data_IF_407378083541
#
_entry.id   IF_407378083541
#
_cell.length_a   1.000
_cell.length_b   1.000
_cell.length_c   1.000
_cell.angle_alpha   90.00
_cell.angle_beta   90.00
_cell.angle_gamma   90.00
#
_symmetry.space_group_name_H-M   'P 1'
#
loop_
_entity.id
_entity.type
_entity.pdbx_description
1 polymer ?
#
# COMPACT_ATOMS: atom_id res chain seq x y z
N UNK A 1 17.38 -14.62 -4.63
CA UNK A 1 16.84 -14.48 -3.13
C UNK A 1 17.74 -13.43 -1.93
N UNK A 2 18.84 -13.99 -1.88
CA UNK A 2 19.90 -12.86 -0.85
C UNK A 2 19.54 -11.60 -1.48
N UNK A 3 19.48 -11.14 -2.63
CA UNK A 3 19.13 -9.88 -3.01
C UNK A 3 17.90 -9.26 -2.32
N UNK A 4 17.06 -9.80 -2.28
CA UNK A 4 15.54 -9.49 -2.09
C UNK A 4 15.70 -9.41 0.14
N UNK A 5 16.34 -10.36 0.49
CA UNK A 5 16.44 -10.32 1.89
C UNK A 5 17.51 -9.18 2.17
N UNK A 6 18.30 -8.94 1.30
CA UNK A 6 19.62 -8.01 2.04
C UNK A 6 18.51 -6.69 2.26
N UNK A 7 17.97 -6.56 0.76
CA UNK A 7 17.39 -5.36 0.89
C UNK A 7 15.97 -5.04 1.97
N UNK A 8 15.24 -6.26 2.44
CA UNK A 8 14.39 -6.14 3.27
C UNK A 8 15.26 -5.49 4.82
N UNK A 9 16.37 -6.58 4.85
CA UNK A 9 16.92 -6.12 6.18
C UNK A 9 17.58 -4.84 5.94
N UNK A 10 17.88 -4.01 5.06
CA UNK A 10 18.53 -2.49 5.07
C UNK A 10 17.30 -2.04 4.98
N UNK A 11 15.96 -1.97 4.58
CA UNK A 11 15.21 -1.15 4.65
C UNK A 11 14.28 -0.96 6.03
N UNK A 12 14.78 -2.50 6.96
CA UNK A 12 14.37 -2.63 8.35
C UNK A 12 14.81 -1.44 9.23
N UNK A 13 16.60 -1.94 8.86
CA UNK A 13 17.46 -0.84 9.89
C UNK A 13 17.43 0.04 9.37
N UNK A 14 16.93 0.98 8.18
CA UNK A 14 17.22 2.16 7.74
C UNK A 14 15.10 3.13 8.94
N UNK A 15 14.23 2.13 8.94
CA UNK A 15 13.39 2.55 9.25
C UNK A 15 13.90 2.78 10.94
N UNK A 16 14.37 1.50 11.38
CA UNK A 16 15.03 1.43 12.69
C UNK A 16 15.73 2.84 13.29
N UNK A 17 16.65 2.69 12.12
CA UNK A 17 17.69 3.94 12.70
C UNK A 17 16.72 5.44 12.16
N UNK A 18 16.04 5.41 11.34
CA UNK A 18 15.18 7.30 11.10
C UNK A 18 14.10 6.94 12.22
N UNK A 19 13.72 6.07 12.67
CA UNK A 19 12.72 6.21 13.86
C UNK A 19 13.20 6.73 15.35
N UNK A 20 14.71 6.12 15.25
CA UNK A 20 15.40 6.97 16.74
C UNK A 20 15.97 7.93 16.36
N UNK A 21 16.30 8.37 15.26
CA UNK A 21 16.33 9.89 14.65
C UNK A 21 15.70 11.33 15.22
N UNK A 22 13.70 9.94 14.87
CA UNK A 22 13.08 11.16 15.34
C UNK A 22 12.66 10.93 16.70
N UNK A 23 12.94 10.13 17.57
CA UNK A 23 12.47 10.19 18.78
C UNK A 23 13.64 10.91 19.39
N UNK A 24 14.72 11.16 19.01
CA UNK A 24 15.68 11.65 19.84
C UNK A 24 15.14 13.22 19.67
N UNK A 25 15.12 13.48 18.15
CA UNK A 25 14.96 14.91 17.99
C UNK A 25 13.41 15.23 18.98
N UNK A 26 12.55 14.68 18.74
CA UNK A 26 11.12 14.98 19.67
C UNK A 26 11.40 15.31 21.22
N UNK A 27 12.30 14.74 21.50
CA UNK A 27 12.77 13.96 22.96
C UNK A 27 13.84 15.92 23.11
N UNK A 28 14.67 15.97 22.38
CA UNK A 28 15.55 17.47 22.27
C UNK A 28 14.63 18.51 22.46
N UNK A 29 13.54 18.75 21.29
CA UNK A 29 12.84 19.77 20.69
C UNK A 29 11.84 20.62 22.04
N UNK A 30 11.40 19.18 22.33
CA UNK A 30 9.79 18.68 22.85
C UNK A 30 9.88 18.98 24.75
N UNK A 31 11.45 18.39 25.37
CA UNK A 31 11.52 18.18 26.06
C UNK A 31 10.85 16.56 26.90
N UNK A 32 10.15 16.19 25.95
CA UNK A 32 9.64 14.88 26.27
C UNK A 32 10.35 13.74 26.42
N UNK A 33 10.38 13.12 27.55
CA UNK A 33 10.82 11.78 27.77
C UNK A 33 10.10 10.37 27.09
N UNK A 34 10.60 9.96 26.33
CA UNK A 34 9.52 8.32 25.69
C UNK A 34 9.59 7.42 26.82
N UNK A 35 10.52 7.51 27.86
CA UNK A 35 10.32 6.74 28.89
C UNK A 35 8.60 6.81 29.17
N UNK A 36 8.05 5.62 28.39
CA UNK A 36 6.43 5.47 29.00
C UNK A 36 6.00 5.62 30.09
N UNK A 37 6.92 4.59 30.72
CA UNK A 37 7.10 3.98 31.99
C UNK A 37 8.24 4.49 33.06
N UNK A 38 7.70 5.53 33.52
CA UNK A 38 8.34 5.77 35.03
C UNK A 38 7.68 5.05 36.43
N UNK A 39 8.45 3.93 37.39
CA UNK A 39 8.03 3.53 38.45
C UNK A 39 5.94 3.23 37.88
N UNK A 40 5.33 2.86 38.97
CA UNK A 40 3.95 2.01 38.80
C UNK A 40 3.19 3.00 37.99
N UNK A 41 3.43 4.23 37.48
CA UNK A 41 2.29 4.55 36.72
C UNK A 41 2.93 4.97 35.02
N UNK A 42 1.48 4.46 34.23
CA UNK A 42 1.60 4.76 32.77
C UNK A 42 1.16 5.90 32.23
N UNK A 43 2.02 6.99 31.31
CA UNK A 43 1.59 8.11 31.32
C UNK A 43 0.97 7.94 29.15
N UNK A 44 -0.49 7.81 29.57
CA UNK A 44 -0.86 7.92 28.40
C UNK A 44 -0.69 8.79 27.41
N UNK A 45 -0.60 9.92 27.72
CA UNK A 45 -0.01 11.06 26.52
C UNK A 45 0.96 10.80 25.91
N UNK A 46 2.07 10.26 26.41
CA UNK A 46 3.50 10.57 26.13
C UNK A 46 3.67 9.06 25.54
N UNK A 47 2.83 7.34 25.46
CA UNK A 47 2.86 6.77 24.76
C UNK A 47 1.74 7.09 23.91
N UNK A 48 1.09 7.52 23.46
CA UNK A 48 -0.18 7.96 22.38
C UNK A 48 1.01 8.08 21.70
N UNK A 49 1.57 9.41 21.99
CA UNK A 49 2.43 10.37 21.26
C UNK A 49 4.05 9.50 20.93
N UNK A 50 4.23 8.37 21.00
CA UNK A 50 5.00 7.80 21.09
C UNK A 50 4.52 6.50 19.99
N UNK A 51 3.07 6.30 20.29
CA UNK A 51 2.81 5.27 19.18
C UNK A 51 2.37 5.53 18.19
N UNK A 52 1.92 7.13 17.79
CA UNK A 52 1.86 7.86 16.86
C UNK A 52 3.39 8.09 15.78
N UNK A 53 4.43 8.40 16.53
CA UNK A 53 5.94 8.56 15.65
C UNK A 53 5.88 7.21 15.54
N UNK A 54 5.65 5.93 15.92
CA UNK A 54 6.23 4.80 16.07
C UNK A 54 5.17 4.27 14.24
N UNK A 55 3.29 4.66 14.35
CA UNK A 55 3.00 4.11 13.47
C UNK A 55 2.81 4.84 11.93
N UNK A 56 3.28 6.47 12.33
CA UNK A 56 3.22 6.81 11.02
C UNK A 56 4.88 6.75 10.35
N UNK A 57 6.11 6.72 11.24
CA UNK A 57 7.36 6.99 10.55
C UNK A 57 7.64 5.65 9.74
N UNK A 58 7.45 4.14 10.33
CA UNK A 58 7.06 3.04 9.20
C UNK A 58 6.27 3.74 7.66
N UNK A 59 5.16 3.64 7.84
CA UNK A 59 4.38 3.86 6.84
C UNK A 59 4.39 5.34 5.85
N UNK A 60 5.30 6.49 6.25
CA UNK A 60 5.70 7.45 5.57
C UNK A 60 7.26 7.13 4.92
N UNK A 61 7.73 6.27 5.62
CA UNK A 61 9.40 5.86 4.72
C UNK A 61 9.44 4.69 3.61
N UNK A 62 8.19 3.60 3.64
CA UNK A 62 7.43 3.12 3.13
C UNK A 62 6.88 3.60 1.75
N UNK A 63 5.52 4.72 2.28
CA UNK A 63 5.97 5.76 1.50
C UNK A 63 6.89 6.48 -0.13
N UNK A 64 7.54 6.80 0.60
CA UNK A 64 8.64 7.46 0.26
C UNK A 64 9.65 6.64 -0.94
N UNK A 65 10.27 5.88 -0.31
CA UNK A 65 10.83 4.25 -0.60
C UNK A 65 10.46 3.73 -1.66
N UNK A 66 8.76 3.81 -1.71
CA UNK A 66 8.04 2.83 -2.51
C UNK A 66 8.32 3.00 -4.28
N UNK A 67 8.85 4.29 -4.96
CA UNK A 67 8.99 4.50 -6.62
C UNK A 67 10.57 3.54 -6.39
N UNK A 68 11.58 4.26 -5.61
CA UNK A 68 12.80 3.53 -5.65
C UNK A 68 12.65 1.89 -5.96
N UNK A 69 12.06 1.16 -4.69
CA UNK A 69 11.82 -0.35 -3.84
C UNK A 69 11.30 -1.08 -5.31
N UNK A 70 9.93 -0.32 -6.36
CA UNK A 70 9.66 -0.94 -7.32
C UNK A 70 10.77 -0.69 -8.21
N UNK A 71 11.36 0.03 -8.69
CA UNK A 71 12.47 0.32 -9.56
C UNK A 71 13.52 -0.84 -9.12
N UNK A 72 13.82 -1.21 -7.82
CA UNK A 72 14.82 -2.16 -7.90
C UNK A 72 14.22 -3.64 -7.54
N UNK A 73 13.26 -4.15 -6.95
CA UNK A 73 12.76 -4.84 -7.18
C UNK A 73 11.84 -5.84 -8.13
N UNK A 74 11.65 -5.00 -8.96
CA UNK A 74 10.95 -5.97 -10.39
C UNK A 74 11.85 -5.44 -11.44
N UNK A 75 13.09 -4.89 -11.30
CA UNK A 75 14.25 -4.93 -12.48
C UNK A 75 13.22 -3.95 -13.16
N UNK A 76 12.34 -2.92 -12.98
CA UNK A 76 12.00 -2.08 -14.27
C UNK A 76 13.12 -1.14 -15.35
N UNK A 77 12.62 -1.71 -16.64
CA UNK A 77 13.35 -0.77 -17.50
C UNK A 77 12.30 0.88 -17.73
N UNK A 78 13.30 1.50 -17.24
CA UNK A 78 12.80 3.11 -16.98
C UNK A 78 12.32 3.82 -19.19
N UNK A 79 10.94 4.26 -19.29
CA UNK A 79 11.57 4.71 -20.35
C UNK A 79 12.00 6.28 -20.54
N UNK A 80 12.40 6.48 -21.32
CA UNK A 80 12.58 8.28 -21.45
C UNK A 80 11.12 8.67 -22.30
N UNK A 81 10.91 9.10 -21.77
CA UNK A 81 8.98 10.01 -21.87
C UNK A 81 9.34 11.08 -22.90
N UNK A 82 10.19 11.78 -22.83
CA UNK A 82 11.18 12.66 -24.06
C UNK A 82 11.53 12.16 -25.34
N UNK A 83 12.03 10.85 -25.07
CA UNK A 83 12.88 10.64 -26.84
C UNK A 83 12.64 8.72 -26.28
N UNK A 84 10.81 8.56 -26.45
CA UNK A 84 10.75 7.10 -25.94
C UNK A 84 11.15 6.41 -27.85
N UNK A 85 11.97 4.80 -27.44
CA UNK A 85 12.03 4.23 -29.03
C UNK A 85 10.63 4.22 -29.67
N UNK A 86 10.41 4.24 -30.77
CA UNK A 86 9.71 3.94 -31.88
C UNK A 86 8.53 2.76 -31.94
N UNK A 87 7.71 2.16 -31.44
CA UNK A 87 6.62 1.43 -31.26
C UNK A 87 5.88 1.10 -30.00
N UNK A 88 6.52 -0.12 -28.83
CA UNK A 88 5.93 -0.55 -27.96
C UNK A 88 5.99 0.88 -27.09
N UNK A 89 7.24 1.59 -26.73
CA UNK A 89 7.31 2.40 -25.82
C UNK A 89 6.96 3.90 -26.29
N UNK A 90 6.93 4.34 -27.92
CA UNK A 90 5.83 5.85 -28.18
C UNK A 90 4.36 5.42 -27.68
N UNK A 91 4.03 4.34 -27.90
CA UNK A 91 2.57 4.25 -27.53
C UNK A 91 2.39 4.32 -26.17
N UNK A 92 3.19 3.51 -25.06
CA UNK A 92 2.41 3.63 -23.97
C UNK A 92 2.93 5.10 -23.35
N UNK A 93 4.37 6.02 -24.25
CA UNK A 93 3.94 7.40 -23.50
C UNK A 93 3.12 8.26 -23.94
N UNK A 94 2.39 8.15 -25.49
CA UNK A 94 1.52 8.21 -26.04
C UNK A 94 0.08 8.25 -25.30
N UNK A 95 0.27 6.86 -24.65
CA UNK A 95 -1.23 6.86 -24.16
C UNK A 95 -1.59 7.27 -22.66
N UNK A 96 -0.52 7.35 -22.05
CA UNK A 96 -0.40 7.39 -20.56
C UNK A 96 -0.07 9.29 -20.52
N UNK A 97 0.45 9.82 -21.37
CA UNK A 97 0.62 11.48 -21.65
C UNK A 97 -0.90 11.77 -22.09
N UNK A 98 -1.53 11.01 -22.69
CA UNK A 98 -2.76 11.41 -23.40
C UNK A 98 -4.20 11.38 -21.76
N UNK A 99 -4.09 10.10 -21.15
CA UNK A 99 -4.80 10.20 -20.04
C UNK A 99 -4.39 10.83 -18.80
N UNK A 100 -2.78 11.17 -18.68
CA UNK A 100 -2.65 12.11 -17.53
C UNK A 100 -3.29 13.47 -18.10
N UNK A 101 -3.17 14.05 -19.20
CA UNK A 101 -3.98 15.37 -19.78
C UNK A 101 -5.35 14.98 -19.20
N UNK A 102 -5.89 14.15 -19.54
CA UNK A 102 -7.47 13.89 -19.26
C UNK A 102 -7.59 13.78 -17.44
N UNK A 103 -6.96 13.56 -17.32
CA UNK A 103 -6.83 13.28 -15.64
C UNK A 103 -6.28 14.34 -14.79
N UNK A 104 -6.07 15.59 -14.99
CA UNK A 104 -5.44 16.56 -14.93
C UNK A 104 -4.34 16.48 -13.85
N UNK A 105 -3.26 15.32 -14.04
CA UNK A 105 -2.38 14.86 -12.99
C UNK A 105 -0.87 15.33 -14.33
N UNK A 106 0.10 15.36 -13.76
CA UNK A 106 1.18 15.29 -13.89
C UNK A 106 1.53 14.06 -14.84
N UNK A 107 2.61 14.06 -15.99
CA UNK A 107 3.29 13.19 -16.44
C UNK A 107 3.69 12.54 -15.64
N UNK A 108 3.17 10.72 -14.98
CA UNK A 108 4.45 9.94 -14.35
C UNK A 108 5.86 9.24 -14.92
N UNK A 109 6.19 8.97 -14.30
CA UNK A 109 7.37 8.03 -15.00
C UNK A 109 6.81 6.52 -15.48
N UNK A 110 7.28 6.34 -16.82
CA UNK A 110 7.20 4.89 -16.79
C UNK A 110 7.74 3.93 -17.07
N UNK A 111 7.48 2.39 -16.62
CA UNK A 111 8.49 1.58 -16.81
C UNK A 111 7.73 0.50 -17.29
N UNK A 112 8.47 -0.68 -17.69
CA UNK A 112 8.31 -1.97 -18.24
C UNK A 112 8.98 -2.84 -17.40
N UNK A 113 8.43 -3.96 -17.35
CA UNK A 113 9.33 -5.07 -16.14
C UNK A 113 8.56 -6.41 -17.07
N UNK A 114 10.00 -7.55 -16.96
CA UNK A 114 9.59 -8.82 -17.34
C UNK A 114 8.51 -9.83 -16.25
N UNK A 115 7.15 -10.10 -16.74
CA UNK A 115 6.76 -10.85 -14.93
C UNK A 115 5.39 -11.31 -16.06
N UNK A 116 4.59 -11.84 -14.72
CA UNK A 116 3.09 -12.20 -15.10
C UNK A 116 1.88 -10.99 -15.52
N UNK A 117 1.22 -11.28 -15.87
CA UNK A 117 -0.27 -10.18 -16.12
C UNK A 117 -0.18 -9.22 -15.33
N UNK A 118 0.37 -7.78 -15.13
CA UNK A 118 0.41 -6.90 -14.00
C UNK A 118 0.15 -5.37 -14.89
N UNK A 119 -0.23 -4.59 -13.90
CA UNK A 119 0.14 -2.63 -13.79
C UNK A 119 0.34 -2.22 -12.46
N UNK A 120 1.03 -1.17 -12.06
CA UNK A 120 0.89 -0.77 -10.83
C UNK A 120 1.31 0.57 -11.24
N UNK A 121 0.58 1.68 -10.14
CA UNK A 121 1.13 2.80 -10.17
C UNK A 121 1.88 2.83 -8.49
N UNK A 122 2.60 3.92 -8.65
CA UNK A 122 3.33 3.90 -7.48
C UNK A 122 3.78 5.46 -7.04
N UNK A 123 4.44 5.59 -5.61
CA UNK A 123 5.15 7.32 -5.94
C UNK A 123 4.24 7.98 -4.68
N UNK A 124 5.03 9.13 -3.75
CA UNK A 124 4.98 9.87 -2.96
C UNK A 124 3.70 10.86 -2.71
N UNK A 125 3.62 11.08 -3.97
CA UNK A 125 2.64 12.35 -4.71
C UNK A 125 2.60 12.18 -6.41
N UNK A 126 0.85 12.97 -6.56
CA UNK A 126 0.91 13.20 -8.29
C UNK A 126 2.20 13.58 -9.00
N UNK A 127 3.13 14.47 -8.43
CA UNK A 127 4.40 14.62 -9.38
C UNK A 127 5.19 14.24 -9.19
N UNK A 128 5.06 13.01 -8.15
CA UNK A 128 6.46 11.56 -8.00
C UNK A 128 5.49 10.50 -7.92
N UNK A 129 5.00 10.16 -9.51
CA UNK A 129 4.62 9.13 -9.42
C UNK A 129 4.96 8.23 -10.39
N UNK A 130 5.11 6.76 -10.58
CA UNK A 130 5.46 5.95 -11.47
C UNK A 130 4.18 5.22 -11.85
N UNK A 131 4.17 4.81 -12.74
CA UNK A 131 3.49 3.67 -13.65
C UNK A 131 4.37 2.48 -14.43
N UNK A 132 3.90 1.25 -14.18
CA UNK A 132 4.79 0.01 -14.61
C UNK A 132 3.70 -1.13 -14.91
N UNK A 133 4.16 -1.26 -16.22
CA UNK A 133 3.45 -2.44 -17.30
C UNK A 133 4.49 -3.87 -17.21
N UNK A 134 3.72 -4.76 -17.14
CA UNK A 134 4.34 -5.73 -17.75
C UNK A 134 4.32 -6.37 -18.78
N UNK A 135 5.24 -7.19 -19.15
CA UNK A 135 5.20 -7.72 -21.09
C UNK A 135 4.35 -8.86 -20.67
N UNK A 136 3.56 -9.31 -19.62
CA UNK A 136 2.55 -9.96 -19.96
C UNK A 136 1.49 -9.61 -19.73
N UNK A 137 1.30 -8.31 -19.61
CA UNK A 137 -0.06 -7.93 -19.49
C UNK A 137 -0.19 -7.04 -20.89
N UNK A 138 0.92 -6.77 -21.47
CA UNK A 138 1.06 -6.17 -22.86
C UNK A 138 1.00 -7.35 -24.35
N UNK A 139 0.87 -8.51 -23.60
CA UNK A 139 0.68 -9.65 -24.47
C UNK A 139 -0.23 -10.31 -24.35
N UNK A 140 -1.62 -10.42 -23.14
CA UNK A 140 -2.47 -10.83 -23.08
C UNK A 140 -3.43 -10.07 -23.44
N UNK A 141 -3.39 -8.57 -23.29
CA UNK A 141 -4.77 -7.69 -23.41
C UNK A 141 -4.49 -6.87 -24.97
N UNK A 142 -5.33 -6.53 -25.89
CA UNK A 142 -5.84 -5.69 -27.07
C UNK A 142 -5.28 -4.06 -26.28
N UNK A 143 -5.04 -3.55 -27.51
CA UNK A 143 -5.08 -2.30 -26.94
C UNK A 143 -5.40 -1.49 -26.37
N UNK A 144 -7.15 -1.66 -25.95
CA UNK A 144 -8.11 -1.04 -25.53
C UNK A 144 -7.96 -1.23 -24.07
N UNK A 145 -8.14 -2.24 -23.98
CA UNK A 145 -7.84 -3.00 -22.89
C UNK A 145 -6.71 -2.80 -21.71
N UNK A 146 -5.47 -2.77 -22.36
CA UNK A 146 -4.17 -1.70 -22.23
C UNK A 146 -4.12 -0.74 -21.70
N UNK A 147 -4.96 0.12 -22.08
CA UNK A 147 -5.08 1.64 -22.53
C UNK A 147 -6.26 1.65 -21.28
N UNK A 148 -7.43 1.09 -20.35
CA UNK A 148 -8.33 0.67 -19.77
C UNK A 148 -7.21 0.62 -18.57
N UNK A 149 -6.59 -0.45 -18.18
CA UNK A 149 -5.55 -0.31 -17.10
C UNK A 149 -4.86 0.31 -16.64
N UNK A 150 -4.43 1.08 -17.91
CA UNK A 150 -3.31 2.17 -17.34
C UNK A 150 -4.26 3.25 -16.90
N UNK A 151 -5.30 3.74 -17.51
CA UNK A 151 -6.06 4.66 -16.85
C UNK A 151 -6.63 4.47 -15.54
N UNK A 152 -6.91 3.23 -15.23
CA UNK A 152 -7.12 2.72 -13.69
C UNK A 152 -5.84 3.13 -13.36
N UNK A 153 -4.83 2.66 -12.99
CA UNK A 153 -3.82 3.25 -12.41
C UNK A 153 -3.54 4.66 -12.07
N UNK A 154 -3.76 5.42 -13.41
CA UNK A 154 -3.63 7.08 -13.30
C UNK A 154 -4.77 7.68 -12.43
N UNK A 155 -5.72 6.41 -12.38
CA UNK A 155 -6.89 7.32 -11.64
C UNK A 155 -6.79 7.02 -9.87
N UNK A 156 -5.76 5.87 -9.80
CA UNK A 156 -5.31 6.42 -8.43
C UNK A 156 -4.28 7.15 -8.06
N UNK A 157 -3.43 7.52 -9.02
CA UNK A 157 -2.02 8.58 -9.09
C UNK A 157 -3.57 9.67 -8.78
N UNK A 158 -3.87 10.02 -9.61
CA UNK A 158 -5.28 11.36 -9.48
C UNK A 158 -5.95 11.40 -8.13
N UNK A 159 -6.41 10.41 -7.59
CA UNK A 159 -6.92 10.48 -6.70
C UNK A 159 -5.90 10.63 -4.87
N UNK A 160 -4.84 10.40 -4.97
CA UNK A 160 -4.13 10.11 -4.25
C UNK A 160 -3.83 8.91 -3.53
N UNK A 161 -4.36 7.78 -3.79
CA UNK A 161 -4.52 6.48 -3.29
C UNK A 161 -3.17 6.30 -2.16
N UNK A 162 -2.14 6.10 -2.98
CA UNK A 162 -0.74 5.95 -2.25
C UNK A 162 -0.80 6.60 -0.80
N UNK A 163 -1.17 8.02 -0.76
CA UNK A 163 -0.85 8.82 0.22
C UNK A 163 -2.28 8.62 1.49
N UNK A 164 -3.24 8.46 0.98
CA UNK A 164 -4.58 8.25 1.68
C UNK A 164 -4.18 6.47 2.48
N UNK A 165 -3.88 5.79 1.83
CA UNK A 165 -3.55 4.52 2.28
C UNK A 165 -2.40 4.50 2.98
N UNK A 166 -1.27 5.15 2.97
CA UNK A 166 -0.17 5.32 3.76
C UNK A 166 -0.75 5.99 5.38
N UNK A 167 -1.60 7.27 4.68
CA UNK A 167 -2.24 8.10 6.62
C UNK A 167 -3.02 6.84 7.18
N UNK A 168 -3.95 5.84 6.31
CA UNK A 168 -4.89 4.91 7.72
C UNK A 168 -3.54 4.06 8.08
N UNK A 169 -2.74 3.63 7.02
CA UNK A 169 -1.83 2.49 7.65
C UNK A 169 -1.16 3.04 9.11
N UNK A 170 -0.54 4.61 9.01
CA UNK A 170 -0.16 5.31 10.22
C UNK A 170 -1.17 5.56 11.38
N UNK A 171 -2.26 5.56 10.88
CA UNK A 171 -3.74 5.59 11.80
C UNK A 171 -3.45 3.95 12.84
N UNK A 172 -3.79 3.18 11.66
CA UNK A 172 -4.20 1.83 12.25
C UNK A 172 -3.04 1.04 13.34
N UNK A 173 -1.97 1.59 12.55
CA UNK A 173 -0.33 1.45 13.69
C UNK A 173 -0.06 2.27 14.75
N UNK A 174 -0.72 3.35 14.80
CA UNK A 174 -0.35 3.89 15.95
C UNK A 174 -1.82 3.01 16.70
N UNK A 175 -2.71 2.89 16.89
CA UNK A 175 -3.67 2.29 17.29
C UNK A 175 -3.36 0.96 17.85
N UNK A 176 -2.58 -0.02 16.98
CA UNK A 176 -2.01 -1.22 17.44
C UNK A 176 -1.09 -0.94 18.54
N UNK A 177 -0.35 -0.40 18.43
CA UNK A 177 0.91 0.22 19.25
C UNK A 177 0.39 0.61 20.26
N UNK A 178 -0.39 1.70 20.75
CA UNK A 178 -0.88 2.18 21.85
C UNK A 178 -1.77 1.26 22.34
N UNK A 179 -2.63 0.45 22.24
CA UNK A 179 -3.72 -0.69 22.69
C UNK A 179 -2.73 -1.85 23.00
N UNK A 180 -1.45 -2.05 22.49
CA UNK A 180 -1.17 -3.24 23.08
C UNK A 180 -0.14 -2.82 23.48
N UNK A 181 0.10 -1.71 24.03
CA UNK A 181 1.37 -1.01 24.63
C UNK A 181 0.19 -0.97 26.36
N UNK A 182 -1.02 -0.59 26.22
CA UNK A 182 -2.13 -0.17 27.64
C UNK A 182 -2.18 -1.48 27.81
N UNK A 183 -2.37 -2.62 27.42
CA UNK A 183 -3.56 -3.88 27.85
C UNK A 183 -2.22 -4.53 28.34
N UNK A 184 -0.85 -4.18 28.02
CA UNK A 184 0.37 -4.94 28.28
C UNK A 184 0.72 -4.76 29.79
N UNK A 185 0.39 -3.44 29.73
CA UNK A 185 0.65 -2.74 30.95
C UNK A 185 -0.52 -3.44 31.90
N UNK A 186 -1.52 -3.62 31.83
CA UNK A 186 -2.64 -3.47 32.61
C UNK A 186 -2.25 -5.37 33.09
N UNK A 187 -2.28 -6.14 32.19
CA UNK A 187 -1.64 -7.18 32.37
C UNK A 187 -0.74 -7.18 33.58
N UNK A 188 0.31 -7.12 33.22
CA UNK A 188 2.20 -6.86 34.47
C UNK A 188 1.24 -6.26 35.44
N UNK A 189 0.71 -5.63 35.24
CA UNK A 189 0.82 -4.60 36.79
C UNK A 189 -0.53 -4.81 37.89
N UNK A 190 -2.12 -5.50 37.29
CA UNK A 190 -3.02 -5.43 37.61
C UNK A 190 -3.06 -6.88 37.89
N UNK A 191 -2.92 -7.99 36.87
CA UNK A 191 -3.30 -9.38 36.40
C UNK A 191 -2.01 -10.10 37.07
N UNK A 192 -0.80 -9.66 36.59
CA UNK A 192 0.56 -10.70 37.35
C UNK A 192 1.18 -9.95 38.43
N UNK A 193 0.81 -8.91 39.02
CA UNK A 193 1.06 -8.00 39.96
C UNK A 193 2.60 -7.76 40.18
N UNK A 194 3.25 -7.59 39.02
CA UNK A 194 4.52 -7.05 39.07
C UNK A 194 4.64 -5.54 39.99
N UNK A 195 5.66 -5.65 40.79
CA UNK A 195 5.58 -4.37 41.54
C UNK A 195 6.95 -3.75 41.42
N UNK A 196 7.56 -4.05 40.34
CA UNK A 196 9.03 -3.61 40.28
C UNK A 196 8.47 -2.03 39.06
N UNK A 197 9.53 -1.29 39.33
CA UNK A 197 9.69 -0.71 38.62
C UNK A 197 9.59 -0.47 37.03
N UNK A 198 10.41 -1.71 36.55
CA UNK A 198 10.67 -1.95 35.33
C UNK A 198 9.41 -2.52 34.81
N UNK A 199 8.76 -2.66 33.43
CA UNK A 199 8.20 -3.54 33.00
C UNK A 199 8.34 -5.09 32.62
N UNK A 200 7.45 -6.11 33.53
CA UNK A 200 7.73 -7.37 33.21
C UNK A 200 7.72 -8.54 32.14
N UNK A 201 8.18 -9.61 32.12
CA UNK A 201 7.68 -9.95 31.12
C UNK A 201 6.55 -10.28 30.49
N UNK A 202 5.47 -10.11 31.62
CA UNK A 202 4.15 -9.95 30.99
C UNK A 202 3.61 -9.21 30.59
N UNK A 203 4.40 -7.51 30.58
CA UNK A 203 4.23 -6.29 29.39
C UNK A 203 4.67 -7.31 28.21
N UNK A 204 5.77 -7.16 28.20
CA UNK A 204 6.35 -7.56 26.61
C UNK A 204 5.83 -9.23 25.79
N UNK A 205 5.35 -9.77 26.37
CA UNK A 205 4.76 -10.93 25.83
C UNK A 205 3.09 -10.50 25.23
N UNK A 206 2.35 -9.96 26.45
CA UNK A 206 0.65 -9.52 26.34
C UNK A 206 1.45 -8.54 24.93
N UNK A 207 2.11 -7.38 24.81
CA UNK A 207 2.12 -7.10 24.00
C UNK A 207 1.94 -7.46 22.41
N UNK A 208 3.57 -8.08 22.33
CA UNK A 208 3.99 -9.39 21.24
C UNK A 208 2.77 -10.07 20.74
N UNK A 209 1.63 -10.57 21.74
CA UNK A 209 0.57 -11.07 20.98
C UNK A 209 -0.30 -10.30 20.59
N UNK A 210 -0.82 -9.25 21.53
CA UNK A 210 -1.52 -8.04 21.07
C UNK A 210 -1.20 -7.40 19.52
N UNK A 211 0.19 -6.95 19.63
CA UNK A 211 0.68 -6.02 18.07
C UNK A 211 0.21 -7.38 17.31
N UNK A 212 0.76 -8.42 17.25
CA UNK A 212 -0.25 -9.19 16.19
C UNK A 212 -1.29 -9.69 16.22
N UNK A 213 -2.27 -10.14 17.44
CA UNK A 213 -3.91 -9.91 16.75
C UNK A 213 -4.30 -8.58 16.18
N UNK A 214 -3.94 -7.43 17.37
CA UNK A 214 -4.65 -6.46 16.59
C UNK A 214 -4.09 -5.97 15.17
N UNK A 215 -2.51 -6.32 14.73
CA UNK A 215 -2.35 -5.85 13.74
C UNK A 215 -2.93 -6.86 12.22
N UNK A 216 -3.59 -7.95 12.72
CA UNK A 216 -4.51 -8.51 11.56
C UNK A 216 -5.91 -7.81 11.70
N UNK A 217 -6.31 -7.85 12.73
CA UNK A 217 -7.64 -6.64 12.80
C UNK A 217 -7.67 -5.38 12.19
N UNK A 218 -6.35 -4.40 11.85
CA UNK A 218 -6.22 -3.42 11.24
C UNK A 218 -5.60 -3.56 10.11
N UNK A 219 -5.55 -4.76 9.27
CA UNK A 219 -5.28 -5.50 8.23
C UNK A 219 -6.04 -5.52 7.51
N UNK A 220 -7.62 -6.48 7.84
CA UNK A 220 -8.96 -5.95 7.62
C UNK A 220 -9.09 -4.52 7.20
N UNK A 221 -9.13 -3.61 8.14
CA UNK A 221 -9.61 -2.48 7.58
C UNK A 221 -9.02 -1.45 6.27
N UNK A 222 -7.76 -2.17 6.41
CA UNK A 222 -6.86 -1.13 5.59
C UNK A 222 -7.21 -2.00 4.25
N UNK A 223 -7.72 -3.44 4.40
CA UNK A 223 -8.28 -4.13 3.18
C UNK A 223 -9.13 -3.66 2.26
N UNK A 224 -10.26 -3.15 3.71
CA UNK A 224 -11.80 -2.93 3.29
C UNK A 224 -11.52 -1.48 2.58
N UNK A 225 -10.99 -0.84 2.87
CA UNK A 225 -11.14 0.78 2.25
C UNK A 225 -9.58 0.52 0.94
N UNK A 226 -8.82 -0.42 0.95
CA UNK A 226 -8.35 -0.74 -0.25
C UNK A 226 -9.33 -1.26 -1.46
N UNK A 227 -9.80 -1.80 -1.23
CA UNK A 227 -11.60 -2.32 -2.17
C UNK A 227 -12.36 -1.25 -2.23
N UNK A 228 -12.91 -0.44 -1.49
CA UNK A 228 -13.40 0.98 -1.51
C UNK A 228 -12.46 1.91 -2.94
N UNK A 229 -11.41 1.89 -2.46
CA UNK A 229 -11.00 2.32 -3.88
C UNK A 229 -10.58 1.94 -5.11
N UNK A 230 -10.94 0.54 -5.27
CA UNK A 230 -10.66 0.18 -6.53
C UNK A 230 -12.24 0.28 -7.19
N UNK A 231 -13.00 0.70 -6.90
CA UNK A 231 -14.12 1.12 -7.38
C UNK A 231 -14.53 2.35 -8.19
N UNK A 232 -13.17 3.24 -7.34
CA UNK A 232 -13.22 4.46 -7.61
C UNK A 232 -12.60 4.57 -8.65
N UNK A 233 -11.38 3.82 -8.76
CA UNK A 233 -10.31 4.04 -9.70
C UNK A 233 -11.01 3.47 -10.84
N UNK A 234 -11.48 2.20 -10.70
CA UNK A 234 -12.20 1.58 -12.06
C UNK A 234 -13.69 2.92 -12.65
N UNK A 235 -14.28 3.59 -11.95
CA UNK A 235 -14.62 4.85 -12.40
C UNK A 235 -13.96 5.94 -13.23
N UNK A 236 -13.03 5.72 -12.19
CA UNK A 236 -12.03 7.07 -13.30
C UNK A 236 -11.69 6.80 -14.33
N UNK A 237 -11.06 5.83 -14.26
CA UNK A 237 -10.85 4.63 -16.17
C UNK A 237 -11.66 5.14 -16.72
N UNK A 238 -13.45 4.67 -16.67
CA UNK A 238 -14.33 5.12 -17.30
C UNK A 238 -14.65 6.28 -17.64
N UNK A 239 -14.05 7.19 -17.03
CA UNK A 239 -14.17 8.56 -16.93
C UNK A 239 -12.60 8.82 -18.22
N UNK A 240 -11.82 9.09 -17.60
CA UNK A 240 -10.77 9.07 -18.71
C UNK A 240 -10.70 8.34 -20.29
N UNK A 241 -11.10 6.96 -20.07
CA UNK A 241 -11.96 6.17 -21.19
C UNK A 241 -12.46 7.01 -22.22
N UNK A 242 -14.04 7.58 -21.61
CA UNK A 242 -15.05 8.11 -21.86
C UNK A 242 -16.41 6.70 -22.08
N UNK A 243 -16.01 5.79 -21.44
CA UNK A 243 -16.69 4.41 -21.78
C UNK A 243 -16.41 3.42 -20.62
N UNK A 244 -17.24 2.71 -19.76
CA UNK A 244 -16.60 1.42 -19.46
C UNK A 244 -16.68 0.08 -19.51
N UNK A 245 -16.82 -0.21 -21.24
CA UNK A 245 -16.51 -1.23 -21.47
C UNK A 245 -15.29 -1.58 -22.08
N UNK A 246 -14.28 -0.68 -22.25
CA UNK A 246 -12.44 -1.19 -22.03
C UNK A 246 -12.62 -1.50 -20.75
N UNK A 247 -13.03 -1.34 -19.60
CA UNK A 247 -12.63 -1.60 -18.55
C UNK A 247 -13.27 -2.93 -18.06
N UNK A 248 -14.37 -3.01 -18.54
CA UNK A 248 -15.09 -4.05 -17.85
C UNK A 248 -14.45 -5.69 -18.99
N UNK A 249 -14.11 -5.37 -20.31
CA UNK A 249 -13.33 -6.38 -21.43
C UNK A 249 -11.83 -7.07 -20.32
N UNK A 250 -11.03 -5.88 -20.00
CA UNK A 250 -10.04 -5.73 -19.65
C UNK A 250 -10.27 -6.82 -18.06
N UNK A 251 -11.17 -6.56 -17.50
CA UNK A 251 -11.26 -7.01 -15.99
C UNK A 251 -12.17 -8.80 -16.71
N UNK A 252 -12.98 -9.03 -17.64
CA UNK A 252 -13.11 -9.73 -17.84
C UNK A 252 -11.82 -10.87 -18.41
N UNK A 253 -10.94 -10.18 -18.85
CA UNK A 253 -9.90 -10.95 -19.59
C UNK A 253 -8.96 -11.51 -18.31
N UNK A 254 -9.14 -10.79 -17.63
CA UNK A 254 -7.77 -10.80 -16.02
C UNK A 254 -8.81 -12.26 -15.44
N UNK A 255 -10.28 -12.20 -15.49
CA UNK A 255 -10.61 -13.16 -14.57
C UNK A 255 -10.95 -14.95 -15.44
N UNK A 256 -10.88 -14.73 -17.24
CA UNK A 256 -10.50 -15.62 -17.59
C UNK A 256 -9.17 -16.50 -17.39
N UNK A 257 -8.15 -15.68 -16.70
CA UNK A 257 -7.09 -16.69 -16.55
C UNK A 257 -7.22 -18.09 -15.80
N UNK A 258 -6.84 -18.72 -16.17
CA UNK A 258 -6.57 -20.08 -14.78
C UNK A 258 -5.88 -19.56 -13.26
N UNK A 259 -6.26 -20.21 -12.42
CA UNK A 259 -5.47 -19.78 -11.25
C UNK A 259 -4.10 -19.90 -10.94
N UNK A 260 -3.64 -20.64 -11.68
CA UNK A 260 -2.19 -21.17 -12.11
C UNK A 260 -1.38 -19.68 -12.65
N UNK A 261 -2.04 -19.00 -13.66
CA UNK A 261 -1.56 -17.89 -14.57
C UNK A 261 -1.75 -16.86 -13.54
N UNK A 262 -2.78 -17.05 -12.42
CA UNK A 262 -3.04 -15.29 -11.67
C UNK A 262 -1.74 -14.99 -11.15
N UNK A 263 -1.23 -13.53 -11.58
CA UNK A 263 -0.15 -12.91 -10.79
C UNK A 263 -0.39 -13.37 -9.14
N UNK A 264 0.93 -13.29 -8.42
CA UNK A 264 0.66 -13.63 -6.56
C UNK A 264 0.20 -12.84 -6.46
N UNK A 265 -0.29 -11.20 -6.90
CA UNK A 265 -0.99 -10.39 -6.27
C UNK A 265 -2.62 -10.69 -6.74
N UNK A 266 -2.81 -11.66 -7.48
CA UNK A 266 -4.12 -12.10 -8.00
C UNK A 266 -4.69 -13.23 -7.08
N UNK A 267 -3.25 -14.26 -7.35
CA UNK A 267 -3.75 -15.37 -6.35
C UNK A 267 -4.90 -15.35 -5.25
N UNK A 268 -4.27 -14.34 -4.02
CA UNK A 268 -5.43 -14.21 -3.11
C UNK A 268 -6.74 -14.09 -3.32
N UNK A 269 -7.45 -13.33 -4.89
CA UNK A 269 -8.72 -13.22 -5.11
C UNK A 269 -9.47 -14.63 -5.25
N UNK A 270 -8.59 -15.66 -5.78
CA UNK A 270 -9.69 -16.75 -6.01
C UNK A 270 -9.91 -17.89 -5.33
N UNK A 271 -9.77 -17.20 -3.95
CA UNK A 271 -10.37 -18.42 -3.29
C UNK A 271 -12.03 -18.19 -2.42
N UNK A 272 -12.70 -18.36 -2.86
CA UNK A 272 -14.34 -18.83 -2.26
C UNK A 272 -14.62 -18.42 -1.04
N UNK A 273 -15.72 -17.57 -1.37
CA UNK A 273 -15.92 -16.43 0.42
C UNK A 273 -15.91 -17.45 1.17
N UNK A 274 -15.63 -16.46 2.59
CA UNK A 274 -14.80 -16.60 3.78
C UNK A 274 -14.12 -15.78 4.15
N UNK A 275 -12.91 -16.33 5.66
CA UNK A 275 -12.35 -15.12 6.12
C UNK A 275 -11.01 -14.77 5.26
N UNK A 276 -10.69 -15.46 3.90
CA UNK A 276 -9.91 -14.87 2.71
C UNK A 276 -10.00 -14.20 2.49
N UNK A 277 -11.90 -13.43 1.85
CA UNK A 277 -11.55 -12.10 1.62
C UNK A 277 -11.81 -10.79 2.38
N UNK A 278 -11.55 -11.41 3.54
CA UNK A 278 -11.66 -9.96 4.11
C UNK A 278 -10.23 -9.41 4.33
N UNK A 279 -9.32 -10.26 3.80
CA UNK A 279 -7.43 -9.29 3.30
C UNK A 279 -7.38 -9.48 2.00
N UNK A 280 -8.09 -9.47 0.98
CA UNK A 280 -7.86 -9.24 -0.41
C UNK A 280 -7.87 -7.67 -0.53
N UNK A 281 -7.21 -7.24 -0.82
CA UNK A 281 -7.04 -5.96 -1.56
C UNK A 281 -7.90 -5.05 -2.58
N UNK A 282 -7.88 -5.98 -3.34
CA UNK A 282 -9.50 -5.79 -4.29
C UNK A 282 -10.56 -6.70 -4.12
N UNK A 283 -11.49 -6.18 -5.11
CA UNK A 283 -12.76 -6.92 -4.90
C UNK A 283 -12.62 -7.75 -5.68
N UNK A 284 -13.75 -8.75 -5.88
CA UNK A 284 -13.86 -9.65 -6.61
C UNK A 284 -14.33 -9.10 -8.19
N UNK A 285 -13.80 -9.73 -9.38
CA UNK A 285 -14.00 -9.19 -10.95
C UNK A 285 -15.29 -8.75 -11.06
N UNK A 286 -16.35 -10.09 -10.55
CA UNK A 286 -17.71 -9.76 -10.95
C UNK A 286 -17.95 -8.21 -9.90
N UNK A 287 -18.03 -8.05 -9.41
CA UNK A 287 -18.43 -7.12 -8.54
C UNK A 287 -17.93 -5.96 -8.98
N UNK A 288 -17.02 -5.82 -9.49
CA UNK A 288 -16.33 -4.67 -10.45
C UNK A 288 -16.83 -4.47 -11.22
N UNK A 289 -17.08 -5.46 -12.45
CA UNK A 289 -17.75 -5.20 -13.60
C UNK A 289 -19.31 -4.78 -13.21
N UNK A 290 -19.79 -5.31 -12.27
CA UNK A 290 -21.37 -4.90 -12.07
C UNK A 290 -21.43 -4.29 -11.65
N UNK A 291 -20.76 -3.13 -10.78
CA UNK A 291 -20.22 -2.12 -10.53
C UNK A 291 -20.68 -0.57 -11.84
N UNK A 292 -19.17 -1.60 -12.53
CA UNK A 292 -19.12 -0.56 -13.63
C UNK A 292 -20.27 -0.10 -14.98
N UNK A 293 -20.69 -1.75 -14.76
CA UNK A 293 -22.26 -1.79 -15.41
C UNK A 293 -23.57 -1.14 -14.74
N UNK A 294 -23.66 -1.02 -13.85
CA UNK A 294 -24.51 -0.33 -13.46
C UNK A 294 -24.21 1.28 -13.35
N UNK A 295 -23.39 1.69 -14.10
CA UNK A 295 -22.80 3.05 -13.84
C UNK A 295 -23.33 3.45 -15.68
N UNK A 296 -24.34 4.40 -15.59
CA UNK A 296 -24.99 5.21 -16.96
C UNK A 296 -23.79 6.39 -17.43
N UNK A 297 -23.61 6.30 -18.93
CA UNK A 297 -23.49 7.48 -19.38
C UNK A 297 -23.65 8.06 -20.00
#
# INVERSE_FOLDING_TARGET
MFKRIGLLVLANLAVFIMLSVVLTVIQMVFGVSFGTMTGQSLNLGTLFLFSMVVGFTGSFISLLMSKQMAKMSMGLQMIDTDRPQPGLEQYLVDVIRRQSQKAGIPMPEVGIYDGEPNAFATGASKSSSLVAVSTGLLNLMNRDEVEAVLAHELSHVKNGDMVTQTLLQGVMNTFVVFFSRVIGWVVDRQILRNEDDAPGVGYYVTSIVLDICLGFLASMVVCYFSRWREYHADAGAADIMGSTNPMINALRRLGSMEPNELPGAVKGFGISGGFGSLFATHPSIEDRIAALEARRY
#
